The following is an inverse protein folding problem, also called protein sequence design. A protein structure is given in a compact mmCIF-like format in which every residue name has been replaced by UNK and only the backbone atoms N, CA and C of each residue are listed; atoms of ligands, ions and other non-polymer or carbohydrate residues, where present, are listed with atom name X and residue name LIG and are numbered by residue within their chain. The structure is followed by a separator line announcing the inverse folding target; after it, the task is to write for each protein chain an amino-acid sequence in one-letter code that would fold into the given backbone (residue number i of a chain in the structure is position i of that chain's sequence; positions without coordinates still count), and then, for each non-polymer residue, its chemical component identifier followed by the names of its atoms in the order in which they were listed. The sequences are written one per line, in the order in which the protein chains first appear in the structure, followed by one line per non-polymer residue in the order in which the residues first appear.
data_IF_302030600695
#
_entry.id   IF_302030600695
#
_cell.length_a   1.000
_cell.length_b   1.000
_cell.length_c   1.000
_cell.angle_alpha   90.00
_cell.angle_beta   90.00
_cell.angle_gamma   90.00
#
_symmetry.space_group_name_H-M   'P 1'
#
loop_
_entity.id
_entity.type
_entity.pdbx_description
1 polymer ?
#
# COMPACT_ATOMS: atom_id res chain seq x y z
N UNK A 1 -14.05 -18.78 -0.89
CA UNK A 1 -12.79 -18.22 -1.27
C UNK A 1 -12.26 -17.41 0.04
N UNK A 2 -11.26 -17.48 0.18
CA UNK A 2 -10.49 -16.86 1.40
C UNK A 2 -9.40 -15.78 0.77
N UNK A 3 -8.80 -14.79 1.47
CA UNK A 3 -7.67 -14.43 1.09
C UNK A 3 -6.73 -14.03 2.31
N UNK A 4 -5.42 -14.33 2.72
CA UNK A 4 -4.59 -14.01 3.99
C UNK A 4 -3.89 -12.57 3.90
N UNK A 5 -3.95 -11.52 5.00
CA UNK A 5 -3.12 -10.77 4.57
C UNK A 5 -2.35 -10.84 6.31
N UNK A 6 -1.54 -9.94 6.00
CA UNK A 6 -0.92 -9.83 7.10
C UNK A 6 -0.96 -8.64 8.05
N UNK A 7 -1.21 -7.45 6.94
CA UNK A 7 -1.54 -5.75 7.38
C UNK A 7 -3.00 -5.42 7.07
N UNK A 8 -2.71 -4.52 5.80
CA UNK A 8 -3.62 -3.42 5.40
C UNK A 8 -3.90 -4.11 3.95
N UNK A 9 -5.35 -4.50 3.31
CA UNK A 9 -5.52 -4.63 2.19
C UNK A 9 -5.12 -3.81 1.15
N UNK A 10 -4.94 -4.26 -0.40
CA UNK A 10 -4.27 -3.56 -1.72
C UNK A 10 -2.74 -3.51 -1.26
N UNK A 11 -2.28 -4.16 -0.26
CA UNK A 11 -0.46 -4.67 -0.25
C UNK A 11 0.26 -3.34 -0.41
N UNK A 12 1.82 -3.41 -1.75
CA UNK A 12 2.69 -2.04 -1.18
C UNK A 12 1.43 -0.92 -2.24
N UNK A 13 0.78 -1.68 -3.33
CA UNK A 13 0.71 -0.19 -4.05
C UNK A 13 -0.34 0.62 -3.83
N UNK A 14 -1.56 0.22 -2.98
CA UNK A 14 -2.06 1.10 -2.41
C UNK A 14 -1.48 1.43 -0.93
N UNK A 15 -0.73 0.94 -0.44
CA UNK A 15 -0.41 1.22 0.97
C UNK A 15 0.59 2.22 1.24
N UNK A 16 1.54 2.16 0.16
CA UNK A 16 3.29 2.22 0.64
C UNK A 16 3.66 2.75 -0.82
N UNK A 17 3.27 3.20 -2.26
CA UNK A 17 3.57 2.65 -3.36
C UNK A 17 2.75 3.74 -4.07
N UNK A 18 2.05 3.18 -5.09
CA UNK A 18 1.50 3.79 -6.21
C UNK A 18 0.77 5.25 -5.86
N UNK A 19 0.03 4.69 -5.12
CA UNK A 19 -1.28 5.46 -4.85
C UNK A 19 -0.78 6.82 -3.57
N UNK A 20 0.00 6.65 -2.80
CA UNK A 20 0.12 7.60 -2.16
C UNK A 20 1.27 8.49 -2.95
N UNK A 21 2.33 7.56 -3.11
CA UNK A 21 3.97 8.51 -4.82
C UNK A 21 2.57 9.12 -5.66
N UNK A 22 1.53 8.94 -6.14
CA UNK A 22 0.75 9.59 -7.21
C UNK A 22 0.16 10.66 -6.46
N UNK A 23 -1.06 10.40 -5.37
CA UNK A 23 -1.23 12.05 -4.65
C UNK A 23 -0.04 12.95 -4.29
N UNK A 24 1.13 12.67 -3.92
CA UNK A 24 2.37 13.23 -3.43
C UNK A 24 2.75 14.16 -4.86
N UNK A 25 2.84 13.08 -6.26
CA UNK A 25 3.36 13.92 -7.40
C UNK A 25 2.33 15.05 -7.83
N UNK A 26 0.83 14.83 -7.59
CA UNK A 26 -0.04 15.89 -8.25
C UNK A 26 -0.51 16.60 -7.61
N UNK A 27 0.16 16.78 -5.91
CA UNK A 27 0.31 18.39 -4.78
C UNK A 27 1.67 18.76 -5.70
N UNK A 28 2.59 18.21 -6.09
CA UNK A 28 4.15 18.79 -6.43
C UNK A 28 3.55 19.33 -8.00
N UNK A 29 2.98 18.73 -8.80
CA UNK A 29 2.52 19.00 -9.56
C UNK A 29 1.44 20.57 -9.94
N UNK A 30 0.79 20.87 -9.56
CA UNK A 30 -0.01 21.64 -8.25
C UNK A 30 1.40 22.89 -8.64
N UNK A 31 1.73 22.75 -7.58
CA UNK A 31 2.85 23.79 -6.80
C UNK A 31 3.35 24.26 -8.03
N UNK A 32 4.00 23.51 -9.03
CA UNK A 32 4.73 23.73 -10.26
C UNK A 32 3.87 24.40 -11.52
N UNK A 33 2.63 23.88 -11.28
CA UNK A 33 1.46 25.03 -12.24
C UNK A 33 1.55 26.30 -11.43
N UNK A 34 1.46 26.41 -10.62
CA UNK A 34 1.18 27.97 -9.62
C UNK A 34 2.42 28.39 -9.71
N UNK A 35 3.57 27.87 -9.30
CA UNK A 35 4.53 28.89 -10.03
C UNK A 35 4.83 29.33 -11.57
N UNK A 36 4.09 28.88 -12.39
CA UNK A 36 4.12 29.28 -13.92
C UNK A 36 3.11 29.91 -14.18
N UNK A 37 2.09 30.68 -13.54
CA UNK A 37 0.82 30.45 -13.52
C UNK A 37 1.12 32.03 -14.09
N UNK A 38 2.03 32.71 -14.16
CA UNK A 38 1.93 34.43 -14.45
C UNK A 38 1.81 34.03 -16.17
N UNK A 39 2.42 32.81 -16.64
CA UNK A 39 2.64 32.86 -18.09
C UNK A 39 0.92 32.96 -18.78
N UNK A 40 0.01 32.32 -18.03
CA UNK A 40 -1.35 32.29 -18.17
C UNK A 40 -2.03 33.84 -18.03
N UNK A 41 -1.92 34.70 -17.07
CA UNK A 41 -2.09 36.21 -16.80
C UNK A 41 -2.52 35.61 -15.53
N UNK A 42 -2.69 34.55 -14.61
CA UNK A 42 -2.51 34.27 -13.22
C UNK A 42 -1.43 35.04 -12.86
N UNK A 43 -1.79 35.77 -11.14
CA UNK A 43 -0.92 36.45 -10.44
C UNK A 43 -1.05 35.73 -9.35
N UNK A 44 0.01 34.75 -8.67
CA UNK A 44 0.04 34.05 -7.24
C UNK A 44 1.10 34.56 -6.40
N UNK A 45 0.38 35.52 -5.76
CA UNK A 45 1.08 36.21 -4.73
C UNK A 45 1.41 35.51 -3.18
N UNK A 46 2.74 35.14 -2.60
CA UNK A 46 3.13 34.72 -1.23
C UNK A 46 2.72 33.04 -0.97
N UNK A 47 2.40 32.08 -2.37
CA UNK A 47 2.41 31.04 -2.31
C UNK A 47 2.84 29.70 -1.15
N UNK A 48 2.39 29.87 0.18
CA UNK A 48 2.75 28.86 1.37
C UNK A 48 2.68 26.95 0.97
N UNK A 49 3.28 26.58 1.18
CA UNK A 49 3.38 25.17 1.68
C UNK A 49 2.89 24.48 2.87
N UNK A 50 2.14 23.67 2.84
CA UNK A 50 1.41 23.19 3.65
C UNK A 50 2.29 21.35 3.90
N UNK A 51 3.49 21.51 4.41
CA UNK A 51 3.54 20.10 3.54
C UNK A 51 2.69 18.78 4.42
N UNK A 52 2.47 19.18 6.17
CA UNK A 52 1.47 18.05 6.42
C UNK A 52 0.68 17.69 6.06
N UNK A 53 -0.03 18.80 5.50
CA UNK A 53 -1.56 18.65 5.06
C UNK A 53 -1.42 17.85 3.52
N UNK A 54 -0.15 18.37 2.56
CA UNK A 54 0.39 17.23 1.88
C UNK A 54 0.38 16.03 2.02
N UNK A 55 0.87 15.56 2.85
CA UNK A 55 0.83 14.11 3.44
C UNK A 55 -0.43 13.69 4.09
N UNK A 56 -1.12 14.58 4.78
CA UNK A 56 -2.34 14.10 5.14
C UNK A 56 -3.27 13.40 3.87
N UNK A 57 -3.28 14.48 3.18
CA UNK A 57 -4.13 14.26 2.53
C UNK A 57 -3.46 13.12 0.95
N UNK A 58 -2.89 12.57 1.04
CA UNK A 58 -1.64 11.34 0.37
C UNK A 58 -2.03 9.73 1.08
N UNK A 59 -2.08 10.39 2.75
CA UNK A 59 -2.57 8.87 3.70
C UNK A 59 -4.27 8.99 3.39
N UNK A 60 -4.90 9.93 3.64
CA UNK A 60 -6.39 9.69 3.40
C UNK A 60 -6.89 9.08 2.32
N UNK A 61 -6.14 9.40 1.01
CA UNK A 61 -6.90 8.56 -0.04
C UNK A 61 -6.16 7.46 0.26
N UNK A 62 -5.12 7.10 0.43
CA UNK A 62 -4.47 5.64 0.44
C UNK A 62 -5.63 4.81 1.12
N UNK A 63 -6.40 5.76 2.45
CA UNK A 63 -6.98 4.60 3.51
C UNK A 63 -8.31 4.44 2.92
N UNK A 64 -8.96 5.33 2.19
CA UNK A 64 -10.56 5.84 1.43
C UNK A 64 -10.73 4.30 0.77
N UNK A 65 -9.24 4.00 -0.47
CA UNK A 65 -9.17 3.35 -1.14
C UNK A 65 -9.19 1.63 -0.34
N UNK A 66 -8.59 1.87 0.19
CA UNK A 66 -8.54 0.51 1.26
C UNK A 66 -9.51 0.31 2.29
N UNK A 67 -10.83 1.03 2.72
CA UNK A 67 -12.07 1.01 3.13
C UNK A 67 -12.80 0.39 1.88
N UNK A 68 -12.69 1.21 0.28
CA UNK A 68 -13.45 0.55 -0.83
C UNK A 68 -13.03 -0.56 -0.94
N UNK A 69 -11.66 -1.04 -1.01
CA UNK A 69 -11.32 -2.35 -0.97
C UNK A 69 -11.99 -3.86 0.31
N UNK A 70 -11.71 -3.58 1.43
CA UNK A 70 -12.21 -4.02 2.29
C UNK A 70 -13.98 -4.18 2.12
N UNK A 71 -14.62 -3.50 2.05
CA UNK A 71 -16.33 -3.14 0.87
C UNK A 71 -16.40 -4.36 0.28
N UNK A 72 -15.61 -4.13 -0.87
CA UNK A 72 -15.77 -4.91 -1.64
C UNK A 72 -15.43 -6.71 -1.69
N UNK A 73 -14.38 -6.89 -0.74
CA UNK A 73 -14.81 -8.23 -0.28
C UNK A 73 -15.36 -8.87 0.50
N UNK A 74 -16.09 -7.90 1.22
CA UNK A 74 -17.36 -8.25 1.93
C UNK A 74 -18.73 -8.23 1.03
N UNK A 75 -18.60 -7.82 0.26
CA UNK A 75 -19.63 -7.76 -1.02
C UNK A 75 -19.68 -9.16 -2.16
N UNK A 76 -18.38 -9.38 -1.97
CA UNK A 76 -18.36 -10.60 -2.70
C UNK A 76 -18.25 -12.24 -1.76
N UNK A 77 -18.20 -11.91 -0.38
CA UNK A 77 -18.31 -13.01 0.13
C UNK A 77 -16.85 -13.32 0.49
N UNK A 78 -16.11 -12.58 0.17
CA UNK A 78 -14.42 -13.38 0.41
C UNK A 78 -14.25 -13.05 1.75
N UNK A 79 -13.49 -14.38 2.54
CA UNK A 79 -13.19 -14.25 3.91
C UNK A 79 -11.63 -14.00 4.20
N UNK A 80 -11.24 -12.74 4.48
CA UNK A 80 -10.15 -11.95 5.10
C UNK A 80 -9.72 -12.70 6.40
N UNK A 81 -8.90 -13.35 6.47
CA UNK A 81 -8.19 -14.17 6.82
C UNK A 81 -6.66 -13.11 7.69
N UNK A 82 -7.31 -12.60 8.90
CA UNK A 82 -5.94 -11.62 9.03
C UNK A 82 -4.61 -12.47 9.64
N UNK A 83 -3.03 -12.26 9.22
CA UNK A 83 -2.02 -13.05 9.79
C UNK A 83 -0.97 -13.44 8.71
N UNK A 84 -0.32 -14.02 8.74
CA UNK A 84 1.11 -14.70 8.14
C UNK A 84 0.95 -16.24 8.14
N UNK A 85 0.62 -16.34 6.55
CA UNK A 85 0.76 -17.61 5.47
C UNK A 85 1.70 -18.64 5.51
N UNK A 86 1.86 -19.40 5.49
CA UNK A 86 2.67 -20.81 5.58
C UNK A 86 1.78 -21.72 4.39
N UNK A 87 2.31 -22.15 3.56
CA UNK A 87 1.64 -23.20 2.48
C UNK A 87 2.45 -24.70 3.00
N UNK A 88 1.61 -25.67 3.54
CA UNK A 88 2.36 -27.04 4.42
C UNK A 88 1.81 -27.81 2.86
N UNK A 89 2.47 -29.04 2.95
CA UNK A 89 2.18 -30.16 2.24
C UNK A 89 0.67 -30.56 1.80
N UNK A 90 -0.07 -31.28 1.11
CA UNK A 90 -1.42 -31.35 0.47
C UNK A 90 -2.70 -30.28 0.66
N UNK A 91 -1.74 -29.35 0.03
CA UNK A 91 -2.75 -27.77 0.05
C UNK A 91 -3.31 -27.21 1.03
N UNK A 92 -2.34 -27.42 2.20
CA UNK A 92 -2.92 -27.10 3.85
C UNK A 92 -1.97 -25.51 3.76
N UNK A 93 -2.87 -24.58 4.23
CA UNK A 93 -2.28 -23.32 4.58
C UNK A 93 -2.34 -22.89 5.69
N UNK A 94 -1.56 -22.91 6.93
CA UNK A 94 -1.30 -22.68 8.40
C UNK A 94 -1.46 -21.17 8.07
N UNK A 95 -2.19 -19.89 8.60
CA UNK A 95 -2.02 -18.28 9.25
C UNK A 95 -1.72 -18.16 10.44
N UNK A 96 -0.86 -17.76 10.76
CA UNK A 96 -0.59 -17.28 12.08
C UNK A 96 -0.91 -15.64 12.98
N UNK A 97 -2.22 -15.83 13.08
CA UNK A 97 -2.65 -14.22 13.66
C UNK A 97 -1.12 -13.30 14.47
N UNK A 98 -1.93 -12.58 14.46
CA UNK A 98 -0.91 -11.08 15.03
C UNK A 98 -0.54 -11.68 16.54
N UNK A 99 -1.47 -12.21 17.50
CA UNK A 99 -1.35 -13.15 18.85
C UNK A 99 -0.40 -14.44 18.65
N UNK A 100 0.12 -15.01 17.73
CA UNK A 100 0.57 -16.40 17.36
C UNK A 100 -0.11 -17.17 17.55
N UNK A 101 -1.36 -17.24 17.36
CA UNK A 101 -2.42 -18.75 17.26
C UNK A 101 -2.10 -19.08 15.76
N UNK A 102 -2.21 -20.38 15.53
CA UNK A 102 -2.16 -21.19 14.43
C UNK A 102 -3.30 -21.73 14.08
N UNK A 103 -3.83 -21.12 12.59
CA UNK A 103 -5.29 -22.44 12.01
C UNK A 103 -4.61 -22.51 10.88
N UNK A 104 -5.50 -24.43 10.54
CA UNK A 104 -5.07 -24.80 9.45
C UNK A 104 -5.91 -24.34 8.51
N UNK A 105 -6.37 -24.71 7.13
CA UNK A 105 -7.32 -24.28 6.15
C UNK A 105 -6.94 -24.82 4.72
N UNK A 106 -7.73 -25.90 4.84
CA UNK A 106 -7.54 -26.85 3.13
C UNK A 106 -8.21 -25.59 2.09
N UNK A 107 -7.26 -26.12 0.94
CA UNK A 107 -7.47 -25.28 -0.28
C UNK A 107 -7.39 -25.95 -1.30
N UNK A 108 -8.56 -26.44 -2.13
CA UNK A 108 -8.51 -26.82 -3.73
C UNK A 108 -7.40 -26.32 -4.41
N UNK A 109 -7.18 -24.86 -4.29
CA UNK A 109 -6.59 -24.17 -5.17
C UNK A 109 -5.43 -23.03 -4.47
N UNK A 110 -4.69 -22.90 -4.37
CA UNK A 110 -3.75 -21.68 -3.61
C UNK A 110 -3.24 -20.33 -4.88
N UNK A 111 -3.54 -19.45 -4.93
CA UNK A 111 -2.58 -18.43 -5.37
C UNK A 111 -1.47 -18.00 -4.68
N UNK A 112 0.00 -17.92 -5.34
CA UNK A 112 0.20 -16.65 -4.23
C UNK A 112 0.49 -15.26 -4.75
N UNK A 113 -0.12 -14.62 -4.16
CA UNK A 113 0.36 -12.87 -4.20
C UNK A 113 1.07 -12.11 -3.56
N UNK A 114 2.41 -12.73 -2.83
CA UNK A 114 2.67 -11.77 -1.60
C UNK A 114 3.72 -10.47 -2.05
N UNK A 115 3.93 -9.68 -3.31
CA UNK A 115 4.51 -8.91 -3.50
C UNK A 115 5.66 -8.75 -3.46
N UNK A 116 6.35 -8.20 -3.50
CA UNK A 116 8.05 -7.35 -3.07
C UNK A 116 8.54 -6.74 -2.05
N UNK A 117 9.96 -6.61 -1.86
CA UNK A 117 9.96 -5.86 -0.25
C UNK A 117 11.46 -4.87 -0.89
N UNK A 118 11.83 -4.09 -0.61
CA UNK A 118 12.74 -3.37 -0.87
C UNK A 118 14.04 -4.21 -0.69
N UNK A 119 15.06 -3.94 -1.43
CA UNK A 119 16.54 -5.03 -1.14
C UNK A 119 16.78 -3.96 -0.52
N UNK A 120 17.66 -4.25 0.58
CA UNK A 120 18.34 -3.62 1.59
C UNK A 120 19.94 -4.12 1.27
N UNK A 121 20.76 -2.64 0.54
CA UNK A 121 22.33 -3.31 0.08
C UNK A 121 22.64 -3.34 1.02
N UNK A 122 23.81 -4.52 1.32
CA UNK A 122 24.69 -4.50 2.75
C UNK A 122 25.88 -3.66 2.39
N UNK A 123 26.40 -2.50 3.28
CA UNK A 123 27.46 -1.92 3.08
C UNK A 123 28.60 -2.21 2.71
N UNK A 124 28.72 -4.22 3.26
CA UNK A 124 30.14 -4.50 3.19
C UNK A 124 30.65 -4.92 1.39
N UNK A 125 29.67 -4.37 0.12
CA UNK A 125 29.95 -4.80 -0.33
C UNK A 125 30.56 -3.54 -1.50
N UNK A 126 30.76 -2.52 -1.15
CA UNK A 126 31.60 -0.90 -1.36
C UNK A 126 32.68 -0.39 -0.69
N UNK A 127 33.55 -1.56 -0.22
CA UNK A 127 34.97 -1.10 0.73
C UNK A 127 35.72 -1.65 -0.16
N UNK A 128 35.67 -2.20 -1.15
CA UNK A 128 36.30 -2.43 -2.21
C UNK A 128 36.21 -1.91 -4.34
N UNK A 129 35.70 -1.02 -3.46
CA UNK A 129 35.83 0.22 -4.75
C UNK A 129 36.06 1.30 -4.03
#
# INVERSE_FOLDING_TARGET
TAIVEKENLGGVCLNWGCIPTKSLLKSANILNTLKKASKYGIITNNLKLDFEKIILRSRSISENMNKGVSFLMKKNNIKILYGKAKILKNKIVSVKDKYGNKKKYNAKNIIIATGARSNLFNKKEFSNI
#
